data_IF_113698572776
#
_entry.id   IF_113698572776
#
_cell.length_a   1.000
_cell.length_b   1.000
_cell.length_c   1.000
_cell.angle_alpha   90.00
_cell.angle_beta   90.00
_cell.angle_gamma   90.00
#
_symmetry.space_group_name_H-M   'P 1'
#
loop_
_entity.id
_entity.type
_entity.pdbx_description
1 polymer ?
#
# COMPACT_ATOMS: atom_id res chain seq x y z
N UNK A 1 -17.77 -8.37 -1.47
CA UNK A 1 -17.17 -9.64 -1.07
C UNK A 1 -16.04 -9.38 -0.09
N UNK A 2 -16.39 -10.50 0.92
CA UNK A 2 -14.59 -10.33 1.83
C UNK A 2 -13.50 -11.22 0.82
N UNK A 3 -12.57 -11.15 1.24
CA UNK A 3 -11.04 -11.62 0.45
C UNK A 3 -11.40 -13.42 1.58
N UNK A 4 -10.96 -14.16 0.22
CA UNK A 4 -10.73 -15.52 0.18
C UNK A 4 -9.11 -15.74 1.18
N UNK A 5 -8.79 -16.96 1.76
CA UNK A 5 -7.24 -17.31 2.08
C UNK A 5 -6.60 -16.96 1.53
N UNK A 6 -6.65 -17.08 -0.05
CA UNK A 6 -5.53 -17.40 -0.74
C UNK A 6 -5.40 -15.86 -1.55
N UNK A 7 -6.05 -14.87 -1.19
CA UNK A 7 -6.29 -13.61 -1.77
C UNK A 7 -5.14 -12.89 -1.35
N UNK A 8 -4.38 -12.20 -1.94
CA UNK A 8 -3.04 -10.95 -1.40
C UNK A 8 -3.55 -9.99 -1.31
N UNK A 9 -3.36 -9.25 -0.25
CA UNK A 9 -3.69 -7.67 0.46
C UNK A 9 -2.47 -7.37 1.14
N UNK A 10 -2.33 -5.92 0.38
CA UNK A 10 -0.83 -5.46 0.77
C UNK A 10 -1.20 -4.56 1.63
N UNK A 11 -0.33 -3.19 1.67
CA UNK A 11 -0.45 -2.06 2.45
C UNK A 11 -1.44 -0.77 1.49
N UNK A 12 -1.74 -0.87 0.54
CA UNK A 12 -2.29 0.41 -0.36
C UNK A 12 -3.76 0.23 -0.07
N UNK A 13 -4.41 0.84 1.11
CA UNK A 13 -5.86 0.15 0.85
C UNK A 13 -7.01 1.22 -0.37
N UNK A 14 -6.61 1.27 -1.40
CA UNK A 14 -7.13 1.45 -2.63
C UNK A 14 -7.19 0.00 -3.64
N UNK A 15 -6.01 -0.32 -3.75
CA UNK A 15 -6.22 -1.58 -4.36
C UNK A 15 -6.29 -2.82 -3.82
N UNK A 16 -6.57 -2.72 -2.26
CA UNK A 16 -7.34 -3.74 -1.46
C UNK A 16 -8.84 -3.39 -1.79
N UNK A 17 -9.15 -2.52 -1.81
CA UNK A 17 -10.95 -2.36 -2.38
C UNK A 17 -11.32 -2.42 -3.56
N UNK A 18 -10.12 -2.36 -4.86
CA UNK A 18 -10.43 -2.59 -5.97
C UNK A 18 -10.56 -4.07 -6.12
N UNK A 19 -9.62 -4.45 -5.85
CA UNK A 19 -9.59 -6.57 -5.51
C UNK A 19 -10.82 -6.43 -5.16
N UNK A 20 -11.17 -6.14 -3.99
CA UNK A 20 -12.57 -6.61 -3.25
C UNK A 20 -13.82 -6.34 -3.98
N UNK A 21 -13.80 -5.12 -4.54
CA UNK A 21 -14.91 -4.95 -5.54
C UNK A 21 -14.36 -5.61 -7.54
N UNK A 22 -13.37 -6.18 -7.60
CA UNK A 22 -13.42 -6.73 -8.58
C UNK A 22 -13.08 -5.88 -9.94
N UNK A 23 -12.82 -4.92 -9.54
CA UNK A 23 -11.44 -4.27 -10.45
C UNK A 23 -10.52 -4.60 -10.95
N UNK A 24 -9.75 -5.46 -9.73
CA UNK A 24 -8.68 -5.91 -10.14
C UNK A 24 -8.92 -7.24 -9.70
N UNK A 25 -8.03 -8.31 -10.33
CA UNK A 25 -8.29 -9.73 -9.91
C UNK A 25 -8.08 -10.17 -8.65
N UNK A 26 -9.38 -10.92 -8.15
CA UNK A 26 -9.30 -10.94 -6.97
C UNK A 26 -8.50 -12.02 -6.00
N UNK A 27 -7.81 -12.33 -6.29
CA UNK A 27 -5.97 -13.06 -6.03
C UNK A 27 -5.48 -12.01 -5.67
N UNK A 28 -5.63 -10.99 -5.94
CA UNK A 28 -4.43 -9.40 -5.57
C UNK A 28 -3.12 -9.64 -6.68
N UNK A 29 -3.19 -10.32 -7.40
CA UNK A 29 -2.34 -10.19 -8.46
C UNK A 29 -2.80 -9.66 -10.12
N UNK A 30 -2.63 -8.75 -10.49
CA UNK A 30 -2.50 -7.81 -11.51
C UNK A 30 -1.55 -7.69 -12.32
N UNK A 31 -1.89 -7.01 -13.73
CA UNK A 31 -1.17 -6.96 -14.77
C UNK A 31 -1.42 -5.37 -14.62
N UNK A 32 -0.33 -4.49 -15.42
CA UNK A 32 -0.25 -3.23 -15.39
C UNK A 32 -1.31 -2.23 -15.63
N UNK A 33 -1.70 -2.91 -17.05
CA UNK A 33 -2.42 -2.17 -17.47
C UNK A 33 -4.00 -2.55 -16.51
N UNK A 34 -4.49 -3.57 -16.08
CA UNK A 34 -5.47 -3.45 -15.74
C UNK A 34 -5.72 -2.62 -13.69
N UNK A 35 -4.16 -2.61 -13.56
CA UNK A 35 -3.85 -1.83 -12.60
C UNK A 35 -4.13 -0.20 -12.69
N UNK A 36 -3.69 0.04 -13.83
CA UNK A 36 -3.31 1.43 -14.32
C UNK A 36 -5.24 1.95 -14.72
N UNK A 37 -5.90 1.23 -15.76
CA UNK A 37 -6.98 0.96 -15.77
C UNK A 37 -7.94 1.24 -14.26
N UNK A 38 -7.97 0.56 -13.56
CA UNK A 38 -8.70 0.24 -12.21
C UNK A 38 -8.73 1.62 -11.56
N UNK A 39 -7.04 2.34 -11.12
CA UNK A 39 -6.61 3.16 -10.76
C UNK A 39 -7.24 4.76 -11.38
N UNK A 40 -7.73 4.60 -12.58
CA UNK A 40 -8.00 5.56 -13.26
C UNK A 40 -9.52 6.15 -13.20
N UNK A 41 -10.11 4.76 -12.96
CA UNK A 41 -11.70 4.57 -12.81
C UNK A 41 -11.49 5.41 -11.13
N UNK A 42 -11.14 5.01 -10.46
CA UNK A 42 -11.16 5.21 -9.19
C UNK A 42 -10.70 7.08 -9.11
N UNK A 43 -10.27 7.56 -10.29
CA UNK A 43 -9.38 9.14 -10.63
C UNK A 43 -8.74 9.40 -9.18
N UNK A 44 -7.77 8.39 -9.04
CA UNK A 44 -5.96 8.36 -8.56
C UNK A 44 -5.23 8.40 -9.84
N UNK A 45 -3.88 8.84 -9.28
CA UNK A 45 -2.63 9.45 -10.41
C UNK A 45 -2.26 7.74 -11.08
N UNK A 46 -2.46 7.64 -12.22
CA UNK A 46 -1.84 6.56 -12.82
C UNK A 46 -0.35 6.43 -13.21
N UNK A 47 0.18 7.82 -12.38
CA UNK A 47 2.11 7.60 -12.03
C UNK A 47 2.31 6.60 -11.05
N UNK A 48 1.06 6.54 -9.93
CA UNK A 48 1.39 5.39 -8.49
C UNK A 48 1.27 4.44 -9.15
N UNK A 49 0.73 4.33 -9.87
CA UNK A 49 0.62 2.50 -11.07
C UNK A 49 2.13 2.09 -11.51
N UNK A 50 2.35 3.22 -12.51
CA UNK A 50 4.04 3.05 -12.72
C UNK A 50 4.28 2.67 -11.68
N UNK A 51 4.96 3.54 -10.46
CA UNK A 51 5.83 3.80 -9.72
C UNK A 51 5.74 2.69 -8.96
N UNK A 52 4.54 1.75 -8.50
CA UNK A 52 4.55 0.76 -7.91
C UNK A 52 5.06 -0.76 -8.78
N UNK A 53 4.79 -0.22 -10.00
CA UNK A 53 5.21 -1.56 -11.09
C UNK A 53 6.91 -1.53 -11.26
N UNK A 54 7.48 -0.36 -11.38
CA UNK A 54 8.99 -0.18 -11.73
C UNK A 54 9.80 -1.01 -10.04
N UNK A 55 9.17 -0.62 -9.18
CA UNK A 55 9.81 -1.20 -8.01
C UNK A 55 9.22 -2.40 -7.03
N UNK A 56 7.86 -2.99 -7.74
CA UNK A 56 7.85 -4.28 -6.78
C UNK A 56 7.38 -5.27 -8.23
N UNK A 57 6.98 -5.30 -9.01
CA UNK A 57 6.76 -6.09 -10.21
C UNK A 57 7.41 -6.19 -11.32
N UNK A 58 7.40 -7.49 -12.12
CA UNK A 58 8.19 -8.04 -12.89
C UNK A 58 7.94 -7.15 -14.44
N UNK A 59 8.94 -6.38 -14.97
CA UNK A 59 8.81 -5.89 -16.00
C UNK A 59 9.32 -6.47 -17.57
N UNK A 60 9.50 -7.75 -17.42
CA UNK A 60 9.83 -8.85 -18.13
C UNK A 60 9.30 -10.02 -19.00
N UNK A 61 8.66 -10.62 -18.13
CA UNK A 61 7.50 -11.44 -19.14
C UNK A 61 5.83 -11.28 -18.75
N UNK A 62 5.62 -10.95 -17.68
CA UNK A 62 4.23 -11.07 -17.76
C UNK A 62 3.15 -9.68 -17.28
N UNK A 63 4.35 -8.68 -16.77
CA UNK A 63 3.82 -7.57 -16.60
C UNK A 63 2.89 -7.09 -15.29
N UNK A 64 2.61 -8.30 -14.45
CA UNK A 64 2.47 -8.40 -13.25
C UNK A 64 3.16 -7.94 -12.01
N UNK A 65 2.06 -7.23 -10.87
CA UNK A 65 2.58 -7.06 -9.63
C UNK A 65 1.59 -7.46 -8.97
N UNK A 66 2.12 -8.05 -7.71
CA UNK A 66 1.33 -8.21 -6.30
C UNK A 66 0.76 -7.20 -5.60
N UNK A 67 -0.22 -7.11 -5.32
CA UNK A 67 -0.88 -6.28 -4.31
C UNK A 67 -0.46 -6.28 -3.23
N UNK A 68 -0.06 -7.26 -2.27
CA UNK A 68 0.77 -7.92 -1.29
C UNK A 68 1.82 -8.20 -1.42
N UNK A 69 2.29 -9.37 -0.43
CA UNK A 69 3.38 -10.45 -0.27
C UNK A 69 3.96 -11.05 -1.51
N UNK A 70 5.25 -11.25 -2.21
CA UNK A 70 5.58 -12.29 -2.38
C UNK A 70 4.72 -13.23 -3.15
N UNK A 71 4.81 -13.64 -4.80
CA UNK A 71 3.81 -14.61 -5.09
C UNK A 71 4.95 -15.20 -6.11
N UNK A 72 4.76 -16.40 -6.21
CA UNK A 72 5.14 -17.39 -7.58
C UNK A 72 4.00 -17.12 -8.88
N UNK A 73 3.05 -16.29 -8.56
CA UNK A 73 2.03 -16.04 -9.45
C UNK A 73 2.14 -14.57 -10.31
N UNK A 74 3.75 -14.33 -9.88
CA UNK A 74 4.16 -12.98 -10.63
C UNK A 74 5.39 -13.37 -11.60
N UNK A 75 5.50 -14.66 -11.56
CA UNK A 75 6.77 -15.66 -12.37
C UNK A 75 8.01 -15.62 -12.04
N UNK A 76 9.13 -15.81 -12.81
CA UNK A 76 10.12 -16.30 -12.51
C UNK A 76 11.13 -14.86 -11.85
N UNK A 77 11.55 -14.85 -10.61
CA UNK A 77 12.46 -14.26 -10.27
C UNK A 77 13.71 -13.54 -10.75
N UNK A 78 13.94 -12.55 -11.37
CA UNK A 78 14.68 -11.81 -12.08
C UNK A 78 16.34 -11.45 -11.16
N UNK A 79 17.46 -11.70 -12.10
CA UNK A 79 18.83 -11.67 -11.65
C UNK A 79 18.60 -11.05 -10.14
N UNK A 80 19.36 -10.97 -9.45
CA UNK A 80 19.63 -10.56 -7.71
C UNK A 80 19.84 -8.86 -7.49
N UNK A 81 19.90 -8.28 -8.54
CA UNK A 81 19.60 -6.96 -8.44
C UNK A 81 18.23 -6.39 -8.11
N UNK A 82 16.82 -6.73 -9.06
CA UNK A 82 15.67 -6.56 -9.03
C UNK A 82 14.50 -7.48 -8.01
N UNK A 83 14.47 -6.79 -7.15
CA UNK A 83 13.18 -7.65 -6.43
C UNK A 83 11.77 -7.73 -6.52
N UNK A 84 11.43 -8.77 -6.78
CA UNK A 84 9.75 -9.14 -6.69
C UNK A 84 8.99 -9.56 -5.72
N UNK A 85 9.13 -8.12 -4.59
CA UNK A 85 8.68 -8.37 -3.35
C UNK A 85 7.08 -8.15 -3.38
N UNK A 86 6.21 -7.64 -4.39
CA UNK A 86 4.99 -7.19 -4.32
C UNK A 86 5.39 -5.77 -3.28
N UNK A 87 3.85 -5.31 -3.37
CA UNK A 87 3.66 -4.10 -2.32
C UNK A 87 3.79 -3.67 -1.08
N UNK A 88 4.11 -5.16 -0.53
CA UNK A 88 4.33 -5.32 0.64
C UNK A 88 5.70 -5.45 1.11
N UNK A 89 7.09 -5.48 0.12
CA UNK A 89 8.12 -5.55 0.22
C UNK A 89 8.77 -4.18 1.02
N UNK A 90 9.27 -4.33 1.95
CA UNK A 90 9.85 -3.30 2.49
C UNK A 90 11.09 -2.52 1.64
N UNK A 91 10.77 -1.28 2.11
CA UNK A 91 11.89 -0.64 1.57
C UNK A 91 12.17 -0.29 -0.24
N UNK A 92 10.92 -1.05 -1.06
CA UNK A 92 11.08 -0.52 -2.29
C UNK A 92 10.05 0.77 -2.68
N UNK A 93 8.44 0.30 -2.71
CA UNK A 93 7.46 1.13 -2.50
C UNK A 93 6.93 1.03 -1.00
N UNK A 94 6.88 0.09 -0.09
CA UNK A 94 6.52 0.32 0.91
C UNK A 94 7.21 0.84 1.90
N UNK A 95 7.32 2.45 2.93
CA UNK A 95 8.34 2.80 3.18
C UNK A 95 8.20 2.57 4.65
N UNK A 96 9.48 3.12 5.76
CA UNK A 96 9.30 2.75 7.05
C UNK A 96 8.60 4.28 7.49
N UNK A 97 8.67 5.38 6.81
CA UNK A 97 8.12 6.78 7.22
C UNK A 97 6.87 6.51 6.40
N UNK A 98 5.26 6.79 7.26
CA UNK A 98 4.04 7.79 6.79
C UNK A 98 3.33 6.22 6.37
N UNK A 99 2.79 5.75 7.89
CA UNK A 99 1.68 4.72 7.81
C UNK A 99 0.78 5.47 8.57
N UNK A 100 -0.40 5.53 7.99
CA UNK A 100 -1.71 6.28 8.97
C UNK A 100 -2.42 5.18 9.43
N UNK A 101 -2.42 4.10 8.98
CA UNK A 101 -3.15 2.76 9.65
C UNK A 101 -2.29 1.67 9.63
N UNK A 102 -1.05 1.16 9.50
CA UNK A 102 -0.12 0.28 9.65
C UNK A 102 1.06 0.52 10.04
N UNK A 103 1.71 -0.90 11.43
CA UNK A 103 2.91 -0.63 11.74
C UNK A 103 4.29 -0.47 10.90
N UNK A 104 5.20 0.51 11.40
CA UNK A 104 6.66 0.15 10.55
C UNK A 104 7.19 -1.70 10.63
N UNK A 105 7.72 -1.79 9.64
CA UNK A 105 7.99 -3.23 9.05
C UNK A 105 9.18 -3.89 10.61
N UNK A 106 9.57 -2.77 11.20
CA UNK A 106 10.43 -3.21 12.26
C UNK A 106 9.47 -3.45 13.18
N UNK A 107 8.54 -3.51 13.61
CA UNK A 107 7.70 -3.71 15.09
C UNK A 107 6.67 -4.91 14.34
N UNK A 108 6.89 -5.30 12.45
CA UNK A 108 5.92 -6.85 12.46
C UNK A 108 5.28 -6.21 11.24
N UNK A 109 4.33 -6.76 11.39
CA UNK A 109 3.52 -6.55 9.16
C UNK A 109 3.01 -5.64 9.37
N UNK A 110 3.92 -5.08 8.32
CA UNK A 110 3.55 -4.02 7.29
C UNK A 110 2.60 -3.34 6.64
N UNK A 111 1.53 -4.71 6.10
CA UNK A 111 0.50 -4.55 5.43
C UNK A 111 -0.98 -4.39 6.33
N UNK A 112 -0.89 -5.40 7.65
CA UNK A 112 -1.60 -5.64 8.53
C UNK A 112 -2.59 -4.51 8.62
N UNK A 113 -3.49 -3.87 8.55
CA UNK A 113 -4.32 -3.09 9.32
C UNK A 113 -4.68 -3.07 10.74
N UNK A 114 -3.94 -1.52 11.30
CA UNK A 114 -3.95 -1.56 12.96
C UNK A 114 -5.16 -0.64 13.17
N UNK A 115 -6.01 -0.59 13.89
CA UNK A 115 -7.35 0.00 14.63
C UNK A 115 -6.68 1.15 15.42
N UNK A 116 -5.37 1.08 15.88
CA UNK A 116 -4.75 2.21 17.19
C UNK A 116 -4.68 3.13 16.55
N UNK A 117 -3.67 2.77 15.04
CA UNK A 117 -3.50 4.00 14.13
C UNK A 117 -3.95 4.45 13.59
N UNK A 118 -5.59 3.51 13.19
CA UNK A 118 -7.06 4.48 12.73
C UNK A 118 -7.48 5.47 13.72
N UNK A 119 -7.51 4.94 14.87
CA UNK A 119 -7.65 5.71 15.94
C UNK A 119 -7.27 7.31 16.70
N UNK A 120 -5.86 7.05 16.21
CA UNK A 120 -5.02 8.09 16.15
C UNK A 120 -5.08 9.21 14.85
N UNK A 121 -5.04 8.35 13.80
CA UNK A 121 -5.55 9.21 12.55
C UNK A 121 -7.18 10.44 12.83
N UNK A 122 -8.46 9.32 13.26
CA UNK A 122 -9.98 9.95 13.58
C UNK A 122 -9.75 10.86 14.63
N UNK A 123 -8.24 11.17 15.89
CA UNK A 123 -8.31 11.60 16.50
C UNK A 123 -7.78 13.28 16.49
N UNK A 124 -6.73 13.36 15.14
CA UNK A 124 -6.12 14.32 14.60
C UNK A 124 -7.09 15.18 13.90
N UNK A 125 -7.61 14.45 13.13
CA UNK A 125 -8.88 14.68 11.78
C UNK A 125 -9.52 15.48 13.04
N UNK A 126 -10.66 15.18 13.93
CA UNK A 126 -11.05 15.91 15.09
C UNK A 126 -10.69 17.32 15.45
N UNK A 127 -9.01 17.34 15.87
CA UNK A 127 -8.58 18.21 16.77
C UNK A 127 -7.80 19.51 15.65
N UNK A 128 -7.95 18.83 14.23
CA UNK A 128 -6.88 20.25 13.53
C UNK A 128 -7.49 20.15 11.94
N UNK A 129 -8.93 19.08 11.75
CA UNK A 129 -9.80 19.13 10.54
C UNK A 129 -10.60 20.25 10.91
N UNK A 130 -10.98 20.94 9.29
CA UNK A 130 -11.96 21.88 9.81
C UNK A 130 -13.38 20.97 9.81
N UNK A 131 -13.89 20.87 10.96
CA UNK A 131 -15.46 20.11 11.35
C UNK A 131 -15.12 19.12 10.88
N UNK A 132 -13.78 18.46 11.63
CA UNK A 132 -13.87 17.10 12.27
C UNK A 132 -13.33 15.92 10.69
N UNK A 133 -12.64 17.05 9.38
CA UNK A 133 -12.89 16.06 8.30
C UNK A 133 -10.91 15.53 8.22
N UNK A 134 -10.90 15.21 7.41
CA UNK A 134 -9.66 14.95 6.74
C UNK A 134 -9.31 15.50 6.10
N UNK A 135 -8.81 16.82 6.47
CA UNK A 135 -8.20 18.06 5.87
C UNK A 135 -6.76 18.03 5.68
N UNK A 136 -6.13 18.70 4.20
CA UNK A 136 -5.00 18.49 4.42
C UNK A 136 -4.10 18.99 5.43
N UNK A 137 -4.34 20.09 6.75
CA UNK A 137 -4.11 20.39 7.88
C UNK A 137 -3.82 19.53 8.47
N UNK A 138 -5.20 18.50 8.80
CA UNK A 138 -4.98 17.60 9.73
C UNK A 138 -3.86 16.66 9.57
N UNK A 139 -3.80 16.27 8.10
CA UNK A 139 -2.73 14.75 7.58
C UNK A 139 -1.26 15.55 7.22
N UNK A 140 -0.93 17.03 7.30
CA UNK A 140 0.14 17.01 7.27
C UNK A 140 0.65 17.08 9.14
N UNK A 141 -0.16 17.63 10.04
CA UNK A 141 0.46 17.53 11.30
C UNK A 141 0.35 16.13 11.79
N UNK A 142 -0.48 15.17 11.12
CA UNK A 142 -0.16 13.55 11.70
C UNK A 142 0.97 13.26 11.04
N UNK A 143 1.21 13.62 9.94
CA UNK A 143 2.29 13.40 9.02
C UNK A 143 3.43 13.49 9.88
N UNK A 144 3.67 14.60 10.23
CA UNK A 144 4.66 15.11 10.88
C UNK A 144 5.03 14.66 12.34
N UNK A 145 4.10 14.59 12.83
CA UNK A 145 3.69 13.98 14.43
C UNK A 145 4.18 11.91 14.14
N UNK A 146 3.73 11.09 13.24
CA UNK A 146 4.69 9.96 12.43
C UNK A 146 6.09 10.11 12.18
N UNK A 147 6.47 10.60 11.36
CA UNK A 147 8.05 10.72 11.23
C UNK A 147 8.57 11.10 12.43
N UNK A 148 8.25 11.90 13.40
CA UNK A 148 8.84 12.10 14.87
C UNK A 148 8.79 10.95 15.87
N UNK A 149 7.68 9.94 15.53
CA UNK A 149 7.28 8.71 16.24
C UNK A 149 8.43 7.82 15.32
N UNK A 150 8.47 7.78 14.58
CA UNK A 150 9.50 6.65 13.90
C UNK A 150 10.72 6.68 14.21
N UNK A 151 11.20 8.05 13.73
CA UNK A 151 12.70 9.02 14.69
C UNK A 151 13.07 8.09 15.60
N UNK A 152 12.49 8.24 16.85
CA UNK A 152 12.24 8.19 18.14
C UNK A 152 12.33 6.74 18.60
N UNK A 153 11.38 5.67 17.74
CA UNK A 153 11.14 4.20 18.20
C UNK A 153 11.64 3.79 17.30
N UNK A 154 12.06 3.87 15.58
CA UNK A 154 12.59 2.95 15.03
C UNK A 154 14.05 2.90 14.66
N UNK A 155 15.12 1.14 15.49
CA UNK A 155 16.38 1.97 15.64
C UNK A 155 17.02 2.25 13.91
#
# INVERSE_FOLDING_TARGET
>A
MTSGPDDLRGPCPALKTLANHGYLPRNGVGRLDQVVTAVMEMTLPSSWSTQAFLMSGYPLTNLTVSIGIKTSFTGQDPPKLAVVGGLSQHGTFEGTVIRLSRVDASFGDAAAFNQSRLNDLLSFATKYGANGTYDINATAELRNERLQDSIMTNP
#
